data_IF_842734457140
#
_entry.id   IF_842734457140
#
_cell.length_a   1.000
_cell.length_b   1.000
_cell.length_c   1.000
_cell.angle_alpha   90.00
_cell.angle_beta   90.00
_cell.angle_gamma   90.00
#
_symmetry.space_group_name_H-M   'P 1'
#
loop_
_entity.id
_entity.type
_entity.pdbx_description
1 polymer ?
#
# COMPACT_ATOMS: atom_id res chain seq x y z
N UNK A 1 -8.51 21.05 16.97
CA UNK A 1 -7.58 20.12 15.86
C UNK A 1 -7.45 20.73 14.60
N UNK A 2 -8.53 21.02 13.50
CA UNK A 2 -8.62 21.75 12.33
C UNK A 2 -7.90 22.96 12.12
N UNK A 3 -8.10 23.68 13.15
CA UNK A 3 -7.15 25.14 12.92
C UNK A 3 -5.91 25.35 13.17
N UNK A 4 -5.66 24.07 13.83
CA UNK A 4 -4.10 23.41 14.09
C UNK A 4 -3.87 22.62 12.46
N UNK A 5 -4.62 22.12 12.12
CA UNK A 5 -4.22 21.98 11.03
C UNK A 5 -4.26 22.51 9.28
N UNK A 6 -4.90 23.66 9.75
CA UNK A 6 -4.52 25.13 9.09
C UNK A 6 -3.78 25.77 8.82
N UNK A 7 -3.31 26.01 10.40
CA UNK A 7 -2.11 27.28 10.40
C UNK A 7 -0.85 26.02 10.21
N UNK A 8 -0.74 24.88 10.41
CA UNK A 8 0.51 24.13 9.69
C UNK A 8 0.48 24.06 8.07
N UNK A 9 -0.56 23.24 7.35
CA UNK A 9 -0.96 24.08 6.07
C UNK A 9 -0.36 25.27 5.48
N UNK A 10 -0.46 26.50 5.92
CA UNK A 10 -0.19 27.88 5.77
C UNK A 10 1.29 28.44 5.59
N UNK A 11 2.40 26.99 6.52
CA UNK A 11 3.56 27.28 6.63
C UNK A 11 4.18 27.20 5.44
N UNK A 12 5.39 27.94 5.06
CA UNK A 12 6.46 28.06 4.33
C UNK A 12 7.12 26.58 3.68
N UNK A 13 7.34 26.31 5.29
CA UNK A 13 8.70 25.01 5.58
C UNK A 13 7.42 23.15 5.80
N UNK A 14 6.18 23.81 5.75
CA UNK A 14 5.41 22.55 6.18
C UNK A 14 5.88 21.15 5.45
N UNK A 15 6.78 21.18 4.19
CA UNK A 15 7.40 19.82 3.81
C UNK A 15 8.27 19.30 4.44
N UNK A 16 9.17 20.52 4.51
CA UNK A 16 10.76 20.05 6.02
C UNK A 16 10.28 19.67 7.73
N UNK A 17 9.42 20.26 7.62
CA UNK A 17 8.77 20.01 9.36
C UNK A 17 8.02 18.56 9.15
N UNK A 18 7.13 18.47 8.32
CA UNK A 18 6.60 16.75 8.24
C UNK A 18 7.59 15.84 7.85
N UNK A 19 8.42 16.28 7.04
CA UNK A 19 9.58 15.14 6.70
C UNK A 19 10.32 14.90 8.06
N UNK A 20 11.16 15.49 9.16
CA UNK A 20 11.73 16.04 9.96
C UNK A 20 10.39 14.68 11.11
N UNK A 21 9.45 15.51 11.03
CA UNK A 21 8.36 14.72 12.34
C UNK A 21 8.10 13.04 11.91
N UNK A 22 8.41 12.84 10.59
CA UNK A 22 8.29 11.24 10.35
C UNK A 22 9.43 10.65 11.08
N UNK A 23 9.34 9.57 11.84
CA UNK A 23 10.18 8.46 12.19
C UNK A 23 11.24 9.16 12.72
N UNK A 24 10.73 9.82 13.95
CA UNK A 24 12.39 10.90 14.47
C UNK A 24 13.05 9.96 15.15
N UNK A 25 12.83 8.70 15.19
CA UNK A 25 13.92 7.67 16.28
C UNK A 25 14.86 7.56 14.88
N UNK A 26 14.57 7.56 13.86
CA UNK A 26 15.55 7.18 12.33
C UNK A 26 16.17 8.17 12.49
N UNK A 27 17.76 8.31 12.80
CA UNK A 27 18.86 9.58 12.57
C UNK A 27 18.97 9.75 11.07
N UNK A 28 18.61 10.81 10.48
CA UNK A 28 18.98 11.48 8.93
C UNK A 28 17.77 10.69 8.31
N UNK A 29 18.35 10.14 7.10
CA UNK A 29 17.28 9.84 6.00
C UNK A 29 16.21 10.64 5.48
N UNK A 30 16.92 11.80 5.13
CA UNK A 30 15.92 12.79 4.89
C UNK A 30 14.96 12.82 3.02
N UNK A 31 15.55 11.90 2.43
CA UNK A 31 15.13 11.73 1.06
C UNK A 31 14.24 10.48 1.20
N UNK A 32 14.82 9.37 2.47
CA UNK A 32 13.69 7.99 2.28
C UNK A 32 12.51 8.73 3.04
N UNK A 33 12.62 10.04 3.89
CA UNK A 33 11.57 10.33 4.88
C UNK A 33 10.71 11.26 4.18
N UNK A 34 10.99 12.01 3.00
CA UNK A 34 10.36 12.48 2.25
C UNK A 34 9.65 12.19 0.80
N UNK A 35 10.35 10.93 0.89
CA UNK A 35 9.60 9.65 -0.33
C UNK A 35 8.41 8.97 0.22
N UNK A 36 8.59 8.93 1.87
CA UNK A 36 7.76 8.04 2.33
C UNK A 36 6.61 9.25 2.56
N UNK A 37 7.06 10.44 2.90
CA UNK A 37 5.72 11.26 3.24
C UNK A 37 5.04 11.43 2.01
N UNK A 38 5.50 11.82 0.97
CA UNK A 38 4.97 12.14 -0.43
C UNK A 38 3.39 10.46 -0.91
N UNK A 39 4.11 9.31 -0.53
CA UNK A 39 3.34 8.61 -0.53
C UNK A 39 2.45 8.42 0.23
N UNK A 40 2.44 8.73 1.29
CA UNK A 40 1.59 8.72 2.59
C UNK A 40 0.02 9.63 2.03
N UNK A 41 0.47 10.91 1.25
CA UNK A 41 -0.25 11.78 0.59
C UNK A 41 -0.82 11.59 -0.87
N UNK A 42 -0.17 10.26 -1.32
CA UNK A 42 -0.52 10.17 -2.52
C UNK A 42 -0.54 11.31 -3.57
N UNK A 43 -1.30 10.46 -5.21
CA UNK A 43 -1.49 11.36 -5.93
C UNK A 43 -3.14 11.50 -6.21
N UNK A 44 -3.48 12.70 -7.04
CA UNK A 44 -5.04 12.49 -7.75
C UNK A 44 -5.11 11.65 -8.86
N UNK A 45 -6.29 11.13 -8.54
CA UNK A 45 -6.35 10.13 -9.51
C UNK A 45 -7.31 11.31 -10.89
N UNK A 46 -6.72 10.65 -11.85
CA UNK A 46 -7.49 11.63 -13.03
C UNK A 46 -8.25 10.49 -13.73
N UNK A 47 -9.35 11.12 -14.17
CA UNK A 47 -10.02 10.21 -15.13
C UNK A 47 -10.50 11.33 -16.62
N UNK A 48 -10.30 10.89 -17.48
CA UNK A 48 -10.47 11.67 -18.83
C UNK A 48 -11.98 11.19 -19.35
N UNK A 49 -13.00 12.26 -19.01
CA UNK A 49 -13.73 12.27 -19.79
C UNK A 49 -13.67 12.32 -21.38
N UNK A 50 -14.64 11.48 -22.08
CA UNK A 50 -14.44 11.74 -23.31
C UNK A 50 -15.81 12.67 -24.10
N UNK A 51 -15.44 13.30 -24.75
CA UNK A 51 -16.82 14.29 -24.80
C UNK A 51 -18.21 13.83 -25.44
N UNK A 52 -17.89 12.63 -25.66
CA UNK A 52 -19.45 11.62 -25.53
C UNK A 52 -20.16 10.77 -24.31
N UNK A 53 -19.41 11.35 -23.08
CA UNK A 53 -19.84 10.97 -21.86
C UNK A 53 -19.22 9.61 -21.52
N UNK A 54 -18.72 8.91 -22.17
CA UNK A 54 -18.07 8.06 -21.40
C UNK A 54 -17.07 7.93 -20.75
N UNK A 55 -16.75 7.26 -19.78
CA UNK A 55 -15.61 7.00 -18.93
C UNK A 55 -14.47 6.83 -19.69
N UNK A 56 -13.39 7.66 -20.17
CA UNK A 56 -12.53 7.77 -20.60
C UNK A 56 -11.34 6.89 -19.84
N UNK A 57 -9.80 6.43 -20.31
CA UNK A 57 -9.02 5.72 -19.08
C UNK A 57 -8.91 6.27 -17.93
N UNK A 58 -8.75 5.31 -17.06
CA UNK A 58 -7.68 6.31 -15.50
C UNK A 58 -7.01 6.51 -15.25
N UNK A 59 -6.56 7.02 -15.24
CA UNK A 59 -4.80 7.41 -14.34
C UNK A 59 -5.08 8.08 -12.93
N UNK A 60 -3.87 6.27 -12.37
CA UNK A 60 -3.83 6.42 -10.90
C UNK A 60 -3.21 7.05 -10.42
N UNK A 61 -3.31 7.94 -9.16
CA UNK A 61 -2.72 8.95 -8.23
C UNK A 61 -1.41 8.01 -7.46
N UNK A 62 -1.80 6.86 -7.34
CA UNK A 62 -1.32 5.93 -6.38
C UNK A 62 0.63 6.04 -6.43
N UNK A 63 1.14 6.39 -5.36
CA UNK A 63 2.98 6.37 -5.17
C UNK A 63 3.67 4.93 -5.24
N UNK A 64 3.81 4.53 -5.76
CA UNK A 64 4.78 3.51 -5.17
C UNK A 64 6.43 3.69 -4.44
N UNK A 65 7.13 2.96 -3.20
CA UNK A 65 8.41 3.41 -2.88
C UNK A 65 9.14 2.16 -2.94
N UNK A 66 9.97 2.39 -3.67
CA UNK A 66 11.18 1.19 -3.41
C UNK A 66 12.50 1.45 -2.75
N UNK A 67 12.54 1.04 -1.27
CA UNK A 67 13.89 1.16 -0.67
C UNK A 67 15.16 0.46 -0.94
N UNK A 68 16.29 0.44 -1.76
CA UNK A 68 17.40 0.11 -1.42
C UNK A 68 18.23 -0.01 -0.74
N UNK A 69 18.78 -0.81 -0.29
CA UNK A 69 20.25 -0.55 0.44
C UNK A 69 20.47 -1.94 1.21
N UNK A 70 21.78 -1.66 1.74
CA UNK A 70 22.43 -2.67 2.44
C UNK A 70 21.91 -3.24 4.38
N UNK A 71 22.04 -4.00 4.31
CA UNK A 71 21.50 -4.28 5.75
C UNK A 71 21.62 -3.11 6.91
N UNK A 72 21.52 -3.12 7.96
CA UNK A 72 21.25 -1.79 8.57
C UNK A 72 20.78 -0.51 9.04
N UNK A 73 20.98 -0.28 7.50
CA UNK A 73 20.19 1.23 6.67
C UNK A 73 18.96 1.47 7.24
N UNK A 74 18.11 0.78 8.62
CA UNK A 74 17.08 1.07 9.38
C UNK A 74 15.50 1.17 8.39
N UNK A 75 15.44 0.24 7.32
CA UNK A 75 14.26 0.50 5.76
C UNK A 75 13.66 -0.33 6.84
N UNK A 76 13.66 -1.98 7.73
CA UNK A 76 12.72 -2.28 7.93
C UNK A 76 12.04 -1.32 9.53
N UNK A 77 12.36 -0.73 10.09
CA UNK A 77 11.78 0.23 11.10
C UNK A 77 11.24 1.65 10.58
N UNK A 78 11.31 1.93 8.98
CA UNK A 78 11.17 2.90 8.41
C UNK A 78 9.33 2.40 8.37
N UNK A 79 9.31 1.17 7.68
CA UNK A 79 8.52 0.52 7.21
C UNK A 79 7.29 -0.18 8.38
N UNK A 80 7.99 -0.33 9.29
CA UNK A 80 7.05 -0.63 10.70
C UNK A 80 7.05 0.73 11.34
N UNK A 81 7.44 1.67 10.98
CA UNK A 81 6.75 3.36 11.62
C UNK A 81 5.40 3.64 11.05
N UNK A 82 6.29 3.59 9.23
CA UNK A 82 4.55 3.80 8.35
C UNK A 82 3.50 3.14 8.06
N UNK A 83 3.79 1.84 8.59
CA UNK A 83 2.52 0.81 9.60
C UNK A 83 1.73 1.06 10.86
N UNK A 84 2.29 1.82 11.27
CA UNK A 84 1.54 2.48 12.67
C UNK A 84 1.11 3.32 12.31
N UNK A 85 1.46 4.26 11.49
CA UNK A 85 0.92 5.67 11.68
C UNK A 85 0.02 5.61 10.28
N UNK A 86 -0.09 4.69 9.38
CA UNK A 86 -0.85 4.55 7.72
C UNK A 86 -2.38 3.74 8.53
N UNK A 87 -3.81 4.85 8.20
CA UNK A 87 -4.73 3.96 8.27
C UNK A 87 -4.52 2.56 7.56
N UNK A 88 -5.29 2.04 7.87
CA UNK A 88 -5.13 0.55 7.06
C UNK A 88 -4.05 0.11 6.40
N UNK A 89 -2.63 0.46 7.71
CA UNK A 89 -1.33 0.08 7.44
C UNK A 89 -1.76 -1.11 7.71
N UNK A 90 -0.54 -2.28 6.43
CA UNK A 90 -0.49 -3.78 6.80
C UNK A 90 1.05 -3.87 6.44
N UNK A 91 1.40 -4.84 7.35
CA UNK A 91 3.25 -5.34 7.30
C UNK A 91 3.18 -6.64 7.04
N UNK A 92 3.86 -6.76 6.02
CA UNK A 92 4.00 -8.08 4.93
C UNK A 92 5.60 -8.33 5.02
N UNK A 93 5.77 -9.34 5.62
CA UNK A 93 7.43 -10.54 5.23
C UNK A 93 7.54 -11.24 3.31
N UNK A 94 8.25 -10.72 2.44
CA UNK A 94 8.26 -11.38 1.65
C UNK A 94 8.72 -12.94 2.03
N UNK A 95 9.83 -12.93 2.71
CA UNK A 95 9.85 -14.36 2.73
C UNK A 95 8.57 -15.32 3.34
N UNK A 96 7.73 -14.56 4.04
CA UNK A 96 6.54 -15.82 4.56
C UNK A 96 5.64 -15.69 3.51
N UNK A 97 5.70 -14.35 3.08
CA UNK A 97 4.41 -14.32 1.80
C UNK A 97 3.64 -15.17 0.66
N UNK A 98 2.64 -15.28 0.81
CA UNK A 98 2.07 -16.71 -0.50
C UNK A 98 1.18 -15.70 -1.21
N UNK A 99 1.36 -15.80 -2.40
CA UNK A 99 0.33 -14.90 -3.48
C UNK A 99 -1.08 -15.23 -2.93
N UNK A 100 -1.44 -16.05 -2.34
CA UNK A 100 -2.92 -16.16 -1.74
C UNK A 100 -2.87 -15.58 -0.67
N UNK A 101 -1.93 -15.10 0.79
CA UNK A 101 -2.01 -14.56 1.65
C UNK A 101 -2.07 -12.71 1.30
N UNK A 102 -1.07 -12.46 0.42
CA UNK A 102 -1.44 -11.72 0.02
C UNK A 102 -2.92 -10.82 -1.17
N UNK A 103 -3.49 -11.48 -1.93
CA UNK A 103 -4.27 -11.36 -2.27
C UNK A 103 -5.84 -11.77 -1.67
N UNK A 104 -6.03 -13.09 -1.45
CA UNK A 104 -7.28 -13.21 -1.02
C UNK A 104 -7.53 -14.77 -0.93
N UNK A 105 -8.01 -15.44 -0.50
CA UNK A 105 -8.23 -16.74 -0.14
C UNK A 105 -9.93 -17.77 0.28
N UNK A 106 -9.95 -18.66 -0.14
CA UNK A 106 -11.01 -19.13 0.52
C UNK A 106 -11.06 -20.67 0.86
N UNK A 107 -12.03 -20.11 2.21
CA UNK A 107 -11.74 -20.87 3.39
C UNK A 107 -13.18 -21.21 3.67
N UNK A 108 -12.96 -22.64 4.44
CA UNK A 108 -14.34 -23.05 5.16
C UNK A 108 -14.94 -22.98 6.63
N UNK A 109 -15.98 -21.93 6.42
CA UNK A 109 -16.55 -21.41 7.79
C UNK A 109 -16.21 -22.53 8.67
N UNK A 110 -15.91 -22.96 9.79
CA UNK A 110 -16.28 -23.97 11.12
C UNK A 110 -17.38 -24.34 11.73
N UNK A 111 -18.41 -22.96 11.39
CA UNK A 111 -19.70 -23.09 11.75
C UNK A 111 -20.80 -23.19 10.69
N UNK A 112 -20.77 -22.88 10.06
CA UNK A 112 -21.71 -23.08 8.63
C UNK A 112 -21.17 -24.21 7.54
N UNK A 113 -19.81 -23.98 7.60
CA UNK A 113 -19.59 -25.29 6.38
C UNK A 113 -19.42 -24.69 5.13
N UNK A 114 -19.72 -23.07 4.76
CA UNK A 114 -19.95 -22.92 3.64
C UNK A 114 -18.29 -22.34 3.17
N UNK A 115 -17.89 -22.21 2.04
CA UNK A 115 -16.80 -21.54 1.59
C UNK A 115 -17.08 -19.94 1.63
N UNK A 116 -16.13 -19.82 2.33
CA UNK A 116 -15.85 -17.80 2.58
C UNK A 116 -14.60 -17.48 1.94
N UNK A 117 -14.66 -16.51 1.38
CA UNK A 117 -13.74 -15.51 0.76
C UNK A 117 -13.47 -14.29 1.51
N UNK A 118 -11.76 -14.97 1.88
CA UNK A 118 -10.59 -13.89 3.51
C UNK A 118 -9.63 -13.27 2.58
N UNK A 119 -9.75 -11.92 2.59
CA UNK A 119 -9.22 -10.88 2.04
C UNK A 119 -7.85 -11.21 2.49
N UNK A 120 -6.64 -11.10 1.32
CA UNK A 120 -5.54 -11.15 2.31
C UNK A 120 -4.42 -9.51 2.41
N UNK A 121 -3.58 -9.23 2.52
CA UNK A 121 -2.93 -8.36 2.73
C UNK A 121 -3.52 -6.88 2.31
N UNK A 122 -2.72 -7.27 0.95
CA UNK A 122 -3.27 -5.90 -0.67
C UNK A 122 -4.60 -5.34 -0.41
N UNK A 123 -5.67 -6.67 -0.33
CA UNK A 123 -7.14 -6.31 -0.21
C UNK A 123 -7.83 -5.29 1.03
N UNK A 124 -7.22 -6.26 1.80
CA UNK A 124 -7.17 -4.89 3.56
C UNK A 124 -6.36 -3.88 3.55
N UNK A 125 -5.75 -3.54 2.99
CA UNK A 125 -4.65 -1.99 2.72
C UNK A 125 -5.24 -1.53 1.79
N UNK A 126 -6.51 -1.71 1.05
CA UNK A 126 -7.06 -0.75 -0.01
C UNK A 126 -7.17 0.75 0.52
N UNK A 127 -6.96 1.34 -0.20
CA UNK A 127 -7.21 2.76 0.28
C UNK A 127 -6.24 3.12 1.43
N UNK A 128 -5.17 2.27 1.82
CA UNK A 128 -4.26 2.34 2.90
C UNK A 128 -2.35 2.24 2.42
N UNK A 129 -1.86 1.71 2.93
CA UNK A 129 -0.44 1.26 2.54
C UNK A 129 -0.06 -0.16 3.04
N UNK A 130 0.46 -0.53 1.96
CA UNK A 130 1.04 -2.06 2.54
C UNK A 130 2.55 -2.18 2.35
N UNK A 131 3.40 -2.31 3.37
CA UNK A 131 4.44 -2.43 3.92
C UNK A 131 4.96 -3.76 3.43
N UNK A 132 5.53 -3.98 2.70
CA UNK A 132 6.99 -5.27 2.48
C UNK A 132 8.05 -5.57 2.69
N UNK A 133 8.02 -6.19 3.36
CA UNK A 133 9.57 -5.81 3.86
C UNK A 133 10.09 -6.89 3.05
N UNK A 134 11.84 -6.99 3.35
CA UNK A 134 12.24 -8.38 2.08
C UNK A 134 11.48 -9.26 1.25
N UNK A 135 11.64 -7.98 0.23
CA UNK A 135 10.75 -8.03 -1.29
C UNK A 135 11.61 -9.24 -2.07
N UNK A 136 12.89 -8.69 -2.09
CA UNK A 136 14.18 -10.08 -2.53
C UNK A 136 13.90 -11.46 -2.56
N UNK A 137 12.85 -11.71 -1.23
CA UNK A 137 13.17 -12.95 -0.96
C UNK A 137 11.59 -13.42 -1.43
N UNK A 138 10.84 -12.52 -2.09
CA UNK A 138 9.07 -13.15 -2.52
C UNK A 138 9.32 -13.75 -4.13
N UNK A 139 8.91 -15.14 -3.44
CA UNK A 139 8.68 -15.93 -4.92
C UNK A 139 8.04 -15.21 -6.17
N UNK A 140 8.43 -15.44 -6.95
CA UNK A 140 7.95 -15.28 -8.92
C UNK A 140 6.36 -15.33 -9.13
N UNK A 141 5.75 -16.14 -8.30
CA UNK A 141 3.96 -16.56 -8.40
C UNK A 141 3.63 -14.98 -7.75
N UNK A 142 4.25 -14.79 -5.94
CA UNK A 142 3.97 -13.87 -5.78
C UNK A 142 4.29 -12.01 -5.85
N UNK A 143 5.26 -12.06 -6.88
CA UNK A 143 5.78 -11.43 -7.47
C UNK A 143 4.89 -10.71 -8.48
N UNK A 144 4.14 -11.01 -9.57
CA UNK A 144 3.59 -11.23 -11.08
C UNK A 144 2.65 -10.73 -10.42
N UNK A 145 1.44 -11.51 -9.08
CA UNK A 145 0.33 -10.72 -8.32
C UNK A 145 0.55 -9.67 -7.89
N UNK A 146 1.40 -9.32 -7.18
CA UNK A 146 1.81 -7.79 -6.99
C UNK A 146 1.95 -6.75 -7.98
N UNK A 147 2.33 -7.25 -9.39
CA UNK A 147 2.26 -6.52 -10.67
C UNK A 147 0.81 -6.18 -11.04
N UNK A 148 0.18 -6.75 -11.37
CA UNK A 148 -1.50 -7.00 -11.35
C UNK A 148 -1.99 -5.92 -10.73
N UNK A 149 -1.62 -6.07 -9.34
CA UNK A 149 -2.18 -5.13 -8.17
C UNK A 149 -1.54 -3.63 -8.77
N UNK A 150 -0.34 -3.69 -8.46
CA UNK A 150 -0.02 -2.11 -9.12
C UNK A 150 -0.07 -1.09 -10.24
N UNK A 151 -0.56 -2.47 -11.45
CA UNK A 151 -1.05 -1.79 -12.69
C UNK A 151 -2.57 -1.29 -12.54
N UNK A 152 -3.34 -2.43 -12.12
CA UNK A 152 -5.18 -2.69 -11.80
C UNK A 152 -5.51 -2.36 -10.94
N UNK A 153 -4.83 -1.81 -9.82
CA UNK A 153 -5.40 -1.71 -8.75
C UNK A 153 -6.66 -2.62 -8.25
N UNK A 154 -6.47 -3.65 -8.70
CA UNK A 154 -7.23 -5.14 -8.25
C UNK A 154 -7.06 -6.28 -8.47
N UNK A 155 -7.13 -7.18 -7.51
CA UNK A 155 -7.15 -8.67 -7.37
C UNK A 155 -8.14 -9.49 -8.38
N UNK A 156 -7.92 -10.47 -9.52
CA UNK A 156 -8.44 -11.71 -9.77
C UNK A 156 -8.30 -12.34 -8.96
N UNK A 157 -9.46 -13.47 -8.66
CA UNK A 157 -9.55 -14.68 -8.08
C UNK A 157 -10.59 -15.69 -8.43
N UNK A 158 -10.04 -16.02 -8.84
CA UNK A 158 -10.70 -17.69 -9.38
C UNK A 158 -10.36 -18.96 -8.67
N UNK A 159 -11.25 -18.91 -7.95
CA UNK A 159 -11.00 -20.85 -6.73
C UNK A 159 -11.89 -20.94 -6.47
N UNK A 160 -11.94 -22.49 -6.38
CA UNK A 160 -13.52 -23.10 -5.69
C UNK A 160 -14.71 -22.85 -6.71
N UNK A 161 -14.95 -22.07 -7.40
CA UNK A 161 -16.04 -22.34 -8.31
C UNK A 161 -16.32 -20.34 -8.18
N UNK A 162 -15.50 -19.48 -7.45
CA UNK A 162 -15.71 -18.11 -6.75
C UNK A 162 -15.15 -17.43 -8.45
N UNK A 163 -15.57 -16.93 -9.16
CA UNK A 163 -14.72 -15.34 -10.08
C UNK A 163 -15.10 -14.12 -9.33
N UNK A 164 -14.12 -13.61 -8.73
CA UNK A 164 -14.79 -12.13 -8.64
C UNK A 164 -13.35 -10.93 -8.49
N UNK A 165 -13.63 -9.99 -9.04
CA UNK A 165 -12.56 -8.88 -8.76
C UNK A 165 -12.52 -8.26 -7.35
N UNK A 166 -11.52 -7.53 -6.57
CA UNK A 166 -11.73 -7.03 -5.47
C UNK A 166 -10.79 -5.73 -5.80
N UNK A 167 -11.21 -4.80 -4.99
CA UNK A 167 -9.91 -3.95 -4.84
C UNK A 167 -8.81 -4.12 -3.98
N UNK A 168 -7.74 -3.54 -4.25
CA UNK A 168 -6.45 -3.69 -3.29
C UNK A 168 -5.38 -2.56 -3.78
#
# INVERSE_FOLDING_TARGET
IRDRIQRLAERSDVYELLARSLAPSIYEMEDMKKGVLLQLFGGTNKSITTGDGHDGPRYRGDINVLIVGDPGTSKSQMLQYVHKIAPRGMYVSGKGSSAVGLTAYVTRDPDTKQLVLESGALVLSDGGVCCIDEFDKMPDATRSVLHEVMEQQTVSVAKAGIITTLNA
#
